data_IF_900373960254
#
_entry.id   IF_900373960254
#
_cell.length_a   1.000
_cell.length_b   1.000
_cell.length_c   1.000
_cell.angle_alpha   90.00
_cell.angle_beta   90.00
_cell.angle_gamma   90.00
#
_symmetry.space_group_name_H-M   'P 1'
#
loop_
_entity.id
_entity.type
_entity.pdbx_description
1 polymer ?
#
# COMPACT_ATOMS: atom_id res chain seq x y z
N UNK A 1 34.95 1.23 -34.18
CA UNK A 1 35.20 2.08 -32.68
C UNK A 1 34.28 1.54 -32.07
N UNK A 2 34.87 0.84 -30.54
CA UNK A 2 34.11 0.54 -29.72
C UNK A 2 33.44 1.00 -28.87
N UNK A 3 32.11 1.40 -28.81
CA UNK A 3 31.55 1.90 -27.46
C UNK A 3 31.73 1.30 -26.06
N UNK A 4 33.04 1.06 -25.53
CA UNK A 4 32.78 1.24 -24.50
C UNK A 4 32.08 1.17 -23.27
N UNK A 5 30.84 0.67 -22.65
CA UNK A 5 29.72 1.23 -21.78
C UNK A 5 30.79 1.29 -20.64
N UNK A 6 31.18 2.51 -20.07
CA UNK A 6 31.38 2.64 -19.09
C UNK A 6 30.69 2.03 -17.53
N UNK A 7 31.42 1.31 -16.68
CA UNK A 7 30.64 0.77 -15.34
C UNK A 7 30.00 1.82 -14.60
N UNK A 8 29.17 1.72 -14.37
CA UNK A 8 28.03 2.49 -13.46
C UNK A 8 27.95 2.06 -12.16
N UNK A 9 28.18 2.33 -11.00
CA UNK A 9 27.67 1.67 -9.83
C UNK A 9 26.77 2.46 -9.26
N UNK A 10 25.43 2.06 -9.57
CA UNK A 10 24.54 3.00 -8.36
C UNK A 10 24.19 2.42 -7.70
N UNK A 11 24.81 3.13 -6.48
CA UNK A 11 24.55 2.51 -5.06
C UNK A 11 22.57 3.01 -4.39
N UNK A 12 22.22 2.07 -4.08
CA UNK A 12 21.08 2.59 -4.10
C UNK A 12 20.59 3.22 -2.77
N UNK A 13 20.15 4.62 -2.71
CA UNK A 13 20.06 5.53 -1.71
C UNK A 13 18.92 4.86 -0.81
N UNK A 14 19.00 4.82 0.80
CA UNK A 14 18.85 4.55 1.57
C UNK A 14 17.58 5.67 2.10
N UNK A 15 16.38 5.53 1.87
CA UNK A 15 15.80 6.53 2.69
C UNK A 15 14.82 6.25 4.02
N UNK A 16 15.08 6.78 4.97
CA UNK A 16 14.85 6.31 6.52
C UNK A 16 13.19 6.95 7.15
N UNK A 17 12.69 6.01 7.27
CA UNK A 17 10.84 6.75 7.71
C UNK A 17 10.97 6.19 9.00
N UNK A 18 10.61 6.80 9.78
CA UNK A 18 9.37 6.75 11.18
C UNK A 18 8.71 5.68 11.18
N UNK A 19 8.57 4.66 11.36
CA UNK A 19 7.68 3.48 11.58
C UNK A 19 7.54 2.67 12.67
N UNK A 20 6.15 2.66 12.90
CA UNK A 20 5.98 2.04 14.84
C UNK A 20 6.84 2.71 15.73
N UNK A 21 7.57 2.25 16.50
CA UNK A 21 8.61 2.07 17.72
C UNK A 21 10.02 2.40 17.07
N UNK A 22 9.87 2.22 15.61
CA UNK A 22 11.43 2.06 14.81
C UNK A 22 11.45 3.35 13.80
N UNK A 23 12.17 2.61 12.63
CA UNK A 23 12.10 3.03 11.53
C UNK A 23 12.45 2.05 10.58
N UNK A 24 12.15 2.40 9.56
CA UNK A 24 12.69 1.42 8.17
C UNK A 24 12.72 2.17 7.14
N UNK A 25 13.79 1.27 5.93
CA UNK A 25 15.17 2.00 5.07
C UNK A 25 14.12 1.47 3.73
N UNK A 26 13.59 2.49 2.84
CA UNK A 26 13.56 2.06 1.50
C UNK A 26 14.45 2.40 0.94
N UNK A 27 14.38 1.64 -0.27
CA UNK A 27 15.43 2.00 -1.39
C UNK A 27 14.99 2.81 -2.45
N UNK A 28 15.58 4.00 -2.99
CA UNK A 28 15.76 4.62 -3.87
C UNK A 28 16.60 4.44 -5.08
N UNK A 29 16.50 4.88 -5.99
CA UNK A 29 14.94 4.64 -6.37
C UNK A 29 14.24 3.89 -6.75
N UNK A 30 12.55 4.55 -7.40
CA UNK A 30 11.56 3.28 -7.32
C UNK A 30 12.04 2.17 -8.05
N UNK A 31 10.84 1.25 -8.08
CA UNK A 31 11.22 0.22 -9.29
C UNK A 31 9.49 0.53 -10.00
N UNK A 32 9.55 0.47 -10.77
CA UNK A 32 8.63 0.58 -12.10
C UNK A 32 8.87 2.30 -12.82
N UNK A 33 7.66 2.57 -13.87
CA UNK A 33 6.27 1.50 -13.63
C UNK A 33 6.16 0.72 -13.88
N UNK A 34 5.90 -0.22 -13.92
CA UNK A 34 5.32 -1.46 -14.14
C UNK A 34 3.94 -2.68 -13.65
N UNK A 35 3.31 -3.44 -13.92
CA UNK A 35 2.86 -4.22 -13.21
C UNK A 35 2.94 -4.92 -12.12
N UNK A 36 2.25 -5.18 -11.34
CA UNK A 36 1.93 -5.54 -9.69
C UNK A 36 3.27 -6.74 -9.21
N UNK A 37 3.15 -7.94 -10.06
CA UNK A 37 4.10 -8.52 -10.25
C UNK A 37 5.58 -8.36 -10.82
N UNK A 38 5.58 -7.51 -11.76
CA UNK A 38 6.69 -7.07 -12.43
C UNK A 38 7.75 -6.33 -11.36
N UNK A 39 7.14 -5.54 -10.51
CA UNK A 39 7.87 -4.46 -9.69
C UNK A 39 8.14 -5.26 -8.23
N UNK A 40 7.08 -6.10 -7.98
CA UNK A 40 7.40 -6.92 -6.71
C UNK A 40 8.83 -8.00 -6.95
N UNK A 41 8.43 -8.44 -8.08
CA UNK A 41 9.56 -9.46 -8.61
C UNK A 41 10.96 -8.90 -8.80
N UNK A 42 11.51 -7.74 -9.48
CA UNK A 42 12.26 -6.91 -9.35
C UNK A 42 12.24 -6.59 -8.17
N UNK A 43 12.10 -5.92 -7.02
CA UNK A 43 12.19 -5.72 -5.32
C UNK A 43 12.80 -6.69 -5.02
N UNK A 44 12.01 -8.44 -4.89
CA UNK A 44 12.50 -9.51 -4.48
C UNK A 44 13.97 -10.19 -4.84
N UNK A 45 14.24 -9.90 -6.54
CA UNK A 45 15.55 -10.39 -7.25
C UNK A 45 16.44 -9.15 -5.91
N UNK A 46 16.73 -8.66 -5.82
CA UNK A 46 17.44 -7.22 -5.34
C UNK A 46 17.55 -7.45 -3.67
N UNK A 47 17.28 -8.56 -3.30
CA UNK A 47 17.03 -9.03 -1.79
C UNK A 47 16.50 -7.92 -0.92
N UNK A 48 15.08 -7.31 -1.39
CA UNK A 48 14.78 -6.42 -0.56
C UNK A 48 12.95 -6.89 -0.85
N UNK A 49 12.51 -6.44 0.78
CA UNK A 49 11.22 -7.17 0.99
C UNK A 49 10.08 -5.92 0.10
N UNK A 50 8.88 -6.20 -0.25
CA UNK A 50 8.39 -5.61 -1.21
C UNK A 50 7.44 -4.45 0.26
N UNK A 51 6.83 -3.40 -0.38
CA UNK A 51 6.13 -2.73 0.19
C UNK A 51 4.59 -3.05 0.69
N UNK A 52 4.20 -3.15 2.10
CA UNK A 52 3.21 -3.70 2.43
C UNK A 52 2.49 -2.29 2.53
N UNK A 53 1.04 -2.46 3.06
CA UNK A 53 0.22 -0.47 3.11
C UNK A 53 0.91 -0.36 4.61
N UNK A 54 1.26 -0.77 5.28
CA UNK A 54 1.63 0.06 6.48
C UNK A 54 3.09 0.33 6.23
N UNK A 55 4.15 -0.34 5.73
CA UNK A 55 5.21 0.79 5.04
C UNK A 55 4.78 1.77 3.97
N UNK A 56 3.96 1.49 3.31
CA UNK A 56 3.47 2.56 1.80
C UNK A 56 3.11 3.87 2.73
N UNK A 57 1.93 3.52 3.46
CA UNK A 57 1.65 4.84 4.73
C UNK A 57 2.69 5.46 5.11
N UNK A 58 3.68 5.00 5.76
CA UNK A 58 4.74 5.81 6.44
C UNK A 58 5.92 6.46 5.42
N UNK A 59 6.06 5.83 4.54
CA UNK A 59 6.46 6.51 3.60
C UNK A 59 6.09 7.34 2.41
N UNK A 60 4.77 7.77 2.54
CA UNK A 60 3.39 8.45 2.30
C UNK A 60 3.52 9.78 3.42
N UNK A 61 3.62 9.55 4.22
CA UNK A 61 3.28 10.12 5.67
C UNK A 61 4.40 11.23 5.80
N UNK A 62 5.54 10.45 5.60
CA UNK A 62 7.10 11.57 5.40
C UNK A 62 7.04 12.13 4.27
N UNK A 63 6.53 11.68 3.08
CA UNK A 63 6.68 12.30 2.04
C UNK A 63 6.01 14.10 2.13
N UNK A 64 4.90 13.73 3.14
CA UNK A 64 3.81 15.06 3.31
C UNK A 64 3.85 15.71 4.28
N UNK A 65 4.17 15.32 5.58
CA UNK A 65 4.01 15.55 6.67
C UNK A 65 5.42 16.03 7.53
N UNK A 66 6.77 15.39 6.88
CA UNK A 66 7.80 15.40 7.81
C UNK A 66 8.51 16.86 7.28
N UNK A 67 9.53 17.23 8.54
CA UNK A 67 10.55 18.54 7.74
C UNK A 67 11.43 18.21 6.55
N UNK A 68 11.52 16.90 6.68
CA UNK A 68 12.17 16.30 5.33
C UNK A 68 11.43 16.21 4.14
N UNK A 69 10.55 17.12 4.16
CA UNK A 69 9.46 16.85 2.83
C UNK A 69 10.24 17.19 1.67
N UNK A 70 11.03 18.79 2.08
CA UNK A 70 11.57 19.06 0.87
C UNK A 70 13.07 18.24 -0.31
N UNK A 71 13.49 16.92 0.72
CA UNK A 71 14.25 16.49 0.30
C UNK A 71 13.96 15.67 -0.96
N UNK A 72 15.51 15.72 -1.87
CA UNK A 72 14.57 15.06 -3.55
C UNK A 72 14.21 14.05 -3.45
N UNK A 73 14.16 12.82 -2.36
CA UNK A 73 13.63 11.93 -2.23
C UNK A 73 12.28 11.42 -1.98
N UNK A 74 11.96 12.80 -1.25
CA UNK A 74 10.13 12.77 -0.66
C UNK A 74 9.75 13.56 -1.73
N UNK A 75 10.19 15.01 -2.70
CA UNK A 75 9.80 15.08 -4.02
C UNK A 75 9.26 14.04 -4.80
N UNK A 76 10.59 12.75 -4.93
CA UNK A 76 10.03 11.89 -6.22
C UNK A 76 9.13 10.50 -5.48
N UNK A 77 8.49 10.80 -4.36
CA UNK A 77 7.29 9.94 -3.73
C UNK A 77 5.92 10.94 -4.19
N UNK A 78 6.29 12.03 -4.19
CA UNK A 78 4.99 13.22 -4.46
C UNK A 78 4.32 13.04 -5.71
N UNK A 79 5.83 12.90 -6.76
CA UNK A 79 5.72 13.03 -8.05
C UNK A 79 5.08 11.49 -8.60
N UNK A 80 5.64 10.43 -7.90
CA UNK A 80 5.13 9.51 -8.51
C UNK A 80 3.29 9.53 -8.19
N UNK A 81 3.25 9.76 -6.95
CA UNK A 81 1.81 9.91 -6.34
C UNK A 81 1.03 10.90 -7.18
N UNK A 82 1.72 12.41 -7.74
CA UNK A 82 0.64 12.74 -8.47
C UNK A 82 0.51 12.27 -10.06
N UNK A 83 0.98 11.65 -10.51
CA UNK A 83 1.50 11.64 -11.80
C UNK A 83 1.06 9.98 -12.20
N UNK A 84 0.82 9.11 -11.63
CA UNK A 84 1.20 7.31 -10.98
C UNK A 84 0.34 7.12 -9.90
N UNK A 85 0.52 5.60 -9.72
CA UNK A 85 -0.04 5.02 -8.15
C UNK A 85 1.24 4.16 -7.58
N UNK A 86 1.64 3.86 -5.97
CA UNK A 86 1.98 2.85 -5.71
C UNK A 86 1.50 1.75 -5.75
N UNK A 87 1.96 0.63 -5.77
CA UNK A 87 1.75 -0.42 -5.19
C UNK A 87 1.78 -0.37 -3.79
N UNK A 88 0.67 -1.03 -3.33
CA UNK A 88 0.43 -1.80 -1.77
C UNK A 88 0.58 -2.88 -2.17
N UNK A 89 1.64 -4.08 -1.08
CA UNK A 89 1.43 -5.46 -1.57
C UNK A 89 0.41 -6.11 -0.94
N UNK A 90 -0.77 -5.93 -0.70
CA UNK A 90 -1.60 -6.72 -0.50
C UNK A 90 -2.38 -7.01 -1.41
N UNK A 91 -3.30 -8.23 -1.20
CA UNK A 91 -4.05 -8.75 -2.10
C UNK A 91 -5.72 -8.77 -1.01
N UNK A 92 -6.89 -8.26 -1.38
CA UNK A 92 -8.12 -7.97 -1.31
C UNK A 92 -8.91 -8.84 -1.51
N UNK A 93 -9.41 -9.79 -0.71
CA UNK A 93 -10.63 -10.73 -1.12
C UNK A 93 -11.74 -9.89 -0.76
N UNK A 94 -12.77 -9.55 -1.36
CA UNK A 94 -14.01 -8.46 -1.45
C UNK A 94 -15.06 -9.92 -1.18
N UNK A 95 -15.97 -10.19 -0.19
CA UNK A 95 -17.07 -10.44 -0.03
C UNK A 95 -18.42 -9.73 0.46
N UNK A 96 -19.90 -10.72 0.27
CA UNK A 96 -20.50 -9.80 0.36
C UNK A 96 -20.54 -10.02 2.39
N UNK A 97 -19.55 -10.29 3.13
CA UNK A 97 -19.81 -10.15 4.75
C UNK A 97 -18.49 -8.92 4.89
N UNK A 98 -17.58 -8.85 4.31
CA UNK A 98 -16.22 -7.40 4.04
C UNK A 98 -15.50 -8.04 3.36
N UNK A 99 -14.16 -7.85 3.45
CA UNK A 99 -13.14 -7.59 2.90
C UNK A 99 -11.76 -8.89 3.68
N UNK A 100 -11.52 -9.44 3.27
CA UNK A 100 -10.32 -10.30 3.75
C UNK A 100 -9.14 -9.44 3.27
N UNK A 101 -7.74 -9.03 3.90
CA UNK A 101 -6.55 -8.40 3.62
C UNK A 101 -5.54 -9.41 3.87
N UNK A 102 -4.65 -9.65 2.68
CA UNK A 102 -3.57 -10.50 3.19
C UNK A 102 -2.32 -9.30 2.66
N UNK A 103 -1.16 -9.42 3.51
CA UNK A 103 0.38 -9.31 2.84
C UNK A 103 0.41 -10.08 2.00
N UNK A 104 0.89 -9.58 0.79
CA UNK A 104 1.63 -10.22 -0.18
C UNK A 104 2.85 -10.32 -0.62
N UNK A 105 3.69 -10.95 0.36
CA UNK A 105 4.88 -10.58 0.63
C UNK A 105 5.93 -10.90 -0.69
N UNK A 106 5.55 -11.90 -1.77
CA UNK A 106 5.94 -12.87 -2.49
C UNK A 106 5.42 -11.93 -3.83
N UNK A 107 5.00 -11.03 -3.77
CA UNK A 107 4.04 -10.58 -5.49
C UNK A 107 3.53 -11.59 -5.91
N UNK A 108 2.54 -12.21 -5.37
CA UNK A 108 1.67 -13.50 -6.69
C UNK A 108 0.66 -12.49 -7.36
N UNK A 109 0.19 -11.51 -6.62
CA UNK A 109 -0.93 -10.75 -7.14
C UNK A 109 -2.05 -11.47 -7.38
N UNK A 110 -3.01 -11.43 -8.14
CA UNK A 110 -4.05 -12.39 -8.68
C UNK A 110 -3.73 -13.66 -8.57
N UNK A 111 -2.66 -14.26 -9.38
CA UNK A 111 -2.18 -15.85 -10.08
C UNK A 111 -2.87 -16.82 -8.86
N UNK A 112 -2.48 -16.02 -7.57
CA UNK A 112 -2.89 -17.41 -6.05
C UNK A 112 -4.15 -16.65 -5.66
N UNK A 113 -5.30 -17.20 -5.95
CA UNK A 113 -6.73 -17.29 -5.31
C UNK A 113 -6.65 -17.60 -3.80
N UNK A 114 -7.62 -16.71 -3.43
CA UNK A 114 -7.21 -16.63 -1.94
C UNK A 114 -8.90 -17.58 -1.34
N UNK A 115 -8.49 -18.58 -0.31
CA UNK A 115 -10.06 -19.02 0.20
C UNK A 115 -10.21 -18.79 1.62
N UNK A 116 -11.97 -18.22 1.67
CA UNK A 116 -12.15 -18.15 2.89
C UNK A 116 -11.99 -18.99 4.05
N UNK A 117 -12.00 -20.39 3.58
CA UNK A 117 -12.10 -21.02 5.09
C UNK A 117 -10.53 -21.29 5.99
N UNK A 118 -9.63 -21.11 4.45
CA UNK A 118 -8.56 -20.59 4.94
C UNK A 118 -7.61 -19.20 5.59
N UNK A 119 -8.19 -18.54 4.83
CA UNK A 119 -8.74 -17.15 6.16
C UNK A 119 -9.01 -16.81 7.07
N UNK A 120 -10.13 -17.37 7.18
CA UNK A 120 -10.90 -17.81 8.73
C UNK A 120 -10.25 -18.61 9.25
N UNK A 121 -9.30 -19.54 9.15
CA UNK A 121 -8.49 -20.39 9.93
C UNK A 121 -7.59 -19.76 10.35
N UNK A 122 -7.04 -18.35 9.46
CA UNK A 122 -5.49 -18.11 9.95
C UNK A 122 -6.19 -16.73 11.12
N UNK A 123 -7.71 -16.43 10.80
CA UNK A 123 -8.19 -15.27 12.12
C UNK A 123 -9.00 -16.06 12.99
N UNK A 124 -8.77 -17.35 13.67
CA UNK A 124 -9.02 -18.21 14.47
C UNK A 124 -7.82 -17.40 15.81
N UNK A 125 -8.79 -17.06 17.04
CA UNK A 125 -7.44 -16.43 17.62
C UNK A 125 -7.72 -14.90 17.83
N UNK A 126 -7.61 -14.41 16.18
CA UNK A 126 -7.62 -12.93 15.95
C UNK A 126 -7.86 -11.97 17.38
N UNK A 127 -6.64 -10.87 17.18
CA UNK A 127 -7.60 -10.16 18.04
C UNK A 127 -7.91 -8.55 17.41
N UNK A 128 -9.22 -8.06 18.12
CA UNK A 128 -9.93 -7.47 17.81
C UNK A 128 -9.65 -5.81 17.94
N UNK A 129 -9.57 -5.01 16.73
CA UNK A 129 -9.25 -3.65 16.99
C UNK A 129 -10.28 -2.65 16.35
N UNK A 130 -11.59 -1.91 16.73
CA UNK A 130 -12.10 -1.03 15.88
C UNK A 130 -13.21 -1.63 15.06
N UNK A 131 -13.13 -3.11 15.33
CA UNK A 131 -14.41 -4.14 14.68
C UNK A 131 -13.31 -4.90 13.67
N UNK A 132 -12.25 -4.71 13.62
CA UNK A 132 -11.27 -5.56 12.69
C UNK A 132 -10.59 -6.42 13.28
N UNK A 133 -10.55 -7.53 12.38
CA UNK A 133 -9.96 -8.86 12.99
C UNK A 133 -8.80 -8.89 12.34
N UNK A 134 -7.58 -8.79 13.64
CA UNK A 134 -6.37 -9.51 13.14
C UNK A 134 -5.71 -10.89 13.49
N UNK A 135 -5.22 -11.48 12.64
CA UNK A 135 -4.46 -12.92 13.19
C UNK A 135 -3.19 -12.51 13.47
N UNK A 136 -2.76 -13.71 14.63
CA UNK A 136 -1.71 -13.51 14.85
C UNK A 136 -0.32 -12.58 14.70
N UNK A 137 -0.18 -12.83 13.28
CA UNK A 137 1.18 -12.22 12.82
C UNK A 137 0.83 -10.99 11.83
N UNK A 138 -0.50 -10.94 11.58
CA UNK A 138 -1.12 -9.59 10.91
C UNK A 138 -0.95 -9.71 9.88
N UNK A 139 -0.55 -10.88 9.42
CA UNK A 139 -0.60 -11.28 7.90
C UNK A 139 -2.08 -11.00 7.20
N UNK A 140 -2.72 -11.60 7.66
CA UNK A 140 -4.16 -11.68 7.64
C UNK A 140 -5.11 -10.81 8.36
N UNK A 141 -6.15 -9.96 7.67
CA UNK A 141 -7.10 -9.25 8.50
C UNK A 141 -8.09 -9.10 7.77
N UNK A 142 -9.21 -9.13 8.20
CA UNK A 142 -10.55 -8.73 7.69
C UNK A 142 -11.10 -7.54 8.85
N UNK A 143 -12.10 -7.03 7.90
CA UNK A 143 -12.71 -5.73 7.69
C UNK A 143 -14.34 -5.62 7.48
N UNK A 144 -15.06 -6.14 8.45
CA UNK A 144 -16.24 -6.28 8.33
C UNK A 144 -16.92 -5.57 7.10
N UNK A 145 -18.19 -5.01 6.56
CA UNK A 145 -18.82 -4.59 5.64
C UNK A 145 -19.27 -3.51 6.23
N UNK A 146 -19.79 -3.50 7.51
CA UNK A 146 -19.91 -2.00 8.31
C UNK A 146 -19.00 -1.26 8.55
N UNK A 147 -17.69 -1.39 8.60
CA UNK A 147 -16.34 -1.26 9.77
C UNK A 147 -16.04 0.20 8.32
N UNK A 148 -16.47 0.13 7.25
CA UNK A 148 -15.51 0.59 6.10
C UNK A 148 -17.01 0.98 5.11
N UNK A 149 -16.51 2.05 4.80
CA UNK A 149 -17.08 2.67 3.52
C UNK A 149 -16.71 3.07 2.15
N UNK A 150 -17.26 2.50 0.74
CA UNK A 150 -16.68 2.87 -0.54
C UNK A 150 -16.59 4.55 -0.71
N UNK A 151 -15.89 5.30 -1.81
CA UNK A 151 -16.05 6.40 -2.18
C UNK A 151 -15.25 7.88 -1.12
N UNK A 152 -15.89 8.62 -0.95
CA UNK A 152 -15.20 9.89 -0.31
C UNK A 152 -15.13 9.94 1.38
N UNK A 153 -14.94 10.65 1.86
CA UNK A 153 -13.82 10.45 3.15
C UNK A 153 -13.79 12.37 3.86
N UNK A 154 -14.19 12.15 4.80
CA UNK A 154 -12.94 13.45 5.61
C UNK A 154 -11.31 12.65 5.82
N UNK A 155 -10.38 13.39 6.31
CA UNK A 155 -9.56 13.17 6.59
C UNK A 155 -9.31 12.13 7.75
N UNK A 156 -10.45 12.25 8.57
CA UNK A 156 -10.46 11.65 10.43
C UNK A 156 -11.40 10.59 9.70
N UNK A 157 -11.98 10.52 9.24
CA UNK A 157 -12.91 9.11 8.88
C UNK A 157 -11.97 8.49 8.14
N UNK A 158 -11.19 8.81 6.79
CA UNK A 158 -10.46 7.72 6.46
C UNK A 158 -9.46 7.31 7.35
N UNK A 159 -8.81 7.85 8.06
CA UNK A 159 -8.07 6.95 9.19
C UNK A 159 -8.63 6.37 10.16
N UNK A 160 -10.21 6.36 9.68
CA UNK A 160 -10.86 5.76 10.78
C UNK A 160 -11.52 4.07 10.11
N UNK A 161 -11.69 4.33 8.64
CA UNK A 161 -11.54 3.55 8.24
C UNK A 161 -11.75 1.72 7.85
N UNK A 162 -12.32 1.39 8.04
CA UNK A 162 -11.90 -0.57 8.30
C UNK A 162 -11.23 -1.13 7.46
N UNK A 163 -11.22 -0.65 5.73
CA UNK A 163 -10.60 -1.06 4.78
C UNK A 163 -9.13 -0.62 4.60
N UNK A 164 -8.88 0.47 4.87
CA UNK A 164 -7.82 1.49 5.34
C UNK A 164 -6.95 0.72 6.22
N UNK A 165 -7.86 0.50 7.35
CA UNK A 165 -7.04 -0.34 8.48
C UNK A 165 -6.62 -1.79 8.43
N UNK A 166 -7.51 -2.41 7.84
CA UNK A 166 -7.18 -3.85 7.43
C UNK A 166 -5.74 -3.77 6.41
N UNK A 167 -6.02 -2.76 5.55
CA UNK A 167 -4.80 -2.68 4.62
C UNK A 167 -3.30 -2.00 5.52
N UNK A 168 -3.14 -0.71 6.05
CA UNK A 168 -2.09 -0.77 6.72
C UNK A 168 -1.81 -0.41 8.49
N UNK A 169 -2.75 -1.34 8.90
CA UNK A 169 -2.97 -1.11 9.91
C UNK A 169 -3.37 0.24 10.84
N UNK A 170 -3.62 -0.15 12.18
CA UNK A 170 -4.47 1.57 12.41
C UNK A 170 -3.53 2.63 12.68
N UNK A 171 -2.14 2.92 12.79
CA UNK A 171 -0.88 3.26 12.70
C UNK A 171 -0.69 3.94 11.06
N UNK A 172 -0.59 3.08 10.46
CA UNK A 172 -1.04 3.36 8.84
C UNK A 172 -2.01 4.43 8.43
N UNK A 173 -3.29 4.07 8.73
CA UNK A 173 -4.57 4.63 8.60
C UNK A 173 -4.81 6.13 8.84
N UNK A 174 -3.84 6.22 10.61
CA UNK A 174 -3.92 7.61 10.95
C UNK A 174 -2.99 8.33 9.98
N UNK A 175 -1.78 7.99 9.40
CA UNK A 175 -0.61 8.53 8.60
C UNK A 175 -1.35 8.81 7.58
N UNK A 176 -2.33 8.19 6.91
CA UNK A 176 -3.04 8.28 5.93
C UNK A 176 -3.88 9.74 5.52
N UNK A 177 -4.78 9.13 7.02
CA UNK A 177 -5.19 10.40 7.46
C UNK A 177 -4.72 12.26 7.25
N UNK A 178 -3.38 11.79 8.15
CA UNK A 178 -3.04 13.30 7.77
C UNK A 178 -2.13 13.72 7.19
N UNK A 179 -1.73 12.77 6.34
CA UNK A 179 -1.35 12.86 4.65
C UNK A 179 -2.11 13.53 3.48
N UNK A 180 -3.55 12.91 4.15
CA UNK A 180 -4.26 13.78 3.36
C UNK A 180 -4.85 15.04 3.15
N UNK A 181 -4.30 15.27 4.55
CA UNK A 181 -4.84 16.94 5.13
C UNK A 181 -3.92 17.71 4.31
N UNK A 182 -3.00 17.15 4.01
CA UNK A 182 -2.10 18.23 2.96
C UNK A 182 -1.77 17.90 1.29
N UNK A 183 -2.75 16.94 0.77
CA UNK A 183 -3.45 16.41 -0.81
C UNK A 183 -4.76 17.53 -0.47
N UNK A 184 -4.53 18.60 -0.68
CA UNK A 184 -4.95 19.75 -0.67
C UNK A 184 -6.52 20.04 -1.36
N UNK A 185 -6.63 19.09 -2.30
CA UNK A 185 -7.42 19.98 -3.38
C UNK A 185 -9.03 19.10 -3.29
N UNK A 186 -9.13 17.93 -2.88
CA UNK A 186 -10.38 17.09 -2.62
C UNK A 186 -10.19 15.95 -1.43
N UNK A 187 -11.71 15.42 -1.23
CA UNK A 187 -11.29 14.23 0.08
C UNK A 187 -10.64 13.58 -0.34
N UNK A 188 -9.92 12.51 0.75
CA UNK A 188 -9.35 11.71 -0.04
C UNK A 188 -10.90 10.93 0.03
N UNK A 189 -10.25 9.35 -0.72
CA UNK A 189 -11.38 8.28 -1.57
C UNK A 189 -10.59 6.90 -1.60
N UNK A 190 -11.46 6.34 -1.43
CA UNK A 190 -11.71 4.43 -1.05
C UNK A 190 -12.18 4.29 -2.61
N UNK A 191 -11.20 3.44 -3.63
CA UNK A 191 -11.96 2.73 -4.43
C UNK A 191 -11.97 1.26 -4.05
N UNK A 192 -12.80 0.32 -4.26
CA UNK A 192 -13.20 -1.05 -4.34
C UNK A 192 -14.19 -1.96 -4.83
N UNK A 193 -14.39 -2.86 -4.31
CA UNK A 193 -15.49 -3.54 -4.92
C UNK A 193 -16.68 -3.84 -4.21
N UNK A 194 -18.21 -3.60 -4.35
CA UNK A 194 -19.28 -3.96 -3.85
C UNK A 194 -19.52 -5.44 -4.93
N UNK A 195 -19.74 -6.15 -3.93
CA UNK A 195 -20.22 -7.90 -4.77
C UNK A 195 -20.96 -8.45 -3.66
N UNK A 196 -21.60 -9.65 -3.55
CA UNK A 196 -21.95 -10.43 -2.71
C UNK A 196 -21.52 -11.58 -2.95
N UNK A 197 -20.43 -11.86 -3.60
CA UNK A 197 -19.50 -13.22 -4.16
C UNK A 197 -18.12 -12.99 -4.30
N UNK A 198 -17.52 -13.75 -4.28
CA UNK A 198 -15.90 -13.87 -3.73
C UNK A 198 -15.42 -12.90 -5.02
N UNK A 199 -14.29 -11.52 -4.77
CA UNK A 199 -13.79 -10.81 -5.66
C UNK A 199 -12.12 -10.38 -5.06
N UNK A 200 -11.11 -10.81 -6.17
CA UNK A 200 -9.91 -10.68 -5.75
C UNK A 200 -9.61 -9.56 -6.31
N UNK A 201 -8.89 -8.80 -5.97
CA UNK A 201 -8.02 -7.70 -6.47
C UNK A 201 -6.78 -7.36 -5.43
N UNK A 202 -6.13 -6.80 -6.57
CA UNK A 202 -4.83 -6.22 -5.16
C UNK A 202 -4.96 -4.70 -4.85
N UNK A 203 -3.96 -4.09 -3.83
CA UNK A 203 -4.42 -2.65 -3.29
C UNK A 203 -2.96 -1.65 -4.14
N UNK A 204 -3.49 -0.46 -4.22
CA UNK A 204 -2.48 0.51 -5.08
C UNK A 204 -2.96 2.21 -4.38
N UNK A 205 -2.05 2.96 -3.92
CA UNK A 205 -2.33 3.81 -3.79
C UNK A 205 -1.48 5.01 -4.70
N UNK A 206 -2.58 6.65 -4.72
CA UNK A 206 -1.97 7.61 -5.48
C UNK A 206 -3.17 8.84 -5.44
N UNK A 207 -2.59 9.82 -6.34
CA UNK A 207 -3.41 10.74 -5.96
C UNK A 207 -4.07 11.25 -7.21
N UNK A 208 -5.40 10.29 -7.39
CA UNK A 208 -6.26 10.23 -8.57
C UNK A 208 -6.55 12.27 -9.20
N UNK A 209 -6.19 12.17 -10.35
CA UNK A 209 -6.25 13.58 -11.10
C UNK A 209 -5.02 14.44 -10.83
N UNK A 210 -3.95 14.38 -9.32
CA UNK A 210 -3.86 14.89 -9.20
C UNK A 210 -4.35 15.81 -7.68
N UNK A 211 -5.56 15.63 -7.50
CA UNK A 211 -6.27 16.18 -6.38
C UNK A 211 -6.80 15.89 -5.37
N UNK A 212 -6.30 14.35 -5.11
CA UNK A 212 -7.00 13.73 -3.63
C UNK A 212 -6.15 12.14 -3.89
N UNK A 213 -5.78 12.20 -2.02
CA UNK A 213 -5.22 10.75 -1.61
C UNK A 213 -6.46 9.72 -2.08
N UNK A 214 -5.92 8.71 -3.32
CA UNK A 214 -6.83 7.63 -3.34
C UNK A 214 -6.22 6.46 -2.74
N UNK A 215 -6.97 5.83 -2.37
CA UNK A 215 -6.27 4.31 -1.62
C UNK A 215 -7.43 3.60 -2.61
N UNK A 216 -6.48 2.83 -3.67
CA UNK A 216 -7.29 1.82 -4.80
C UNK A 216 -7.29 -0.05 -4.16
N UNK A 217 -8.38 0.04 -3.83
CA UNK A 217 -8.45 -1.26 -3.31
C UNK A 217 -8.82 -2.74 -4.14
N UNK A 218 -9.73 -1.89 -5.92
CA UNK A 218 -10.19 -2.98 -6.77
C UNK A 218 -9.33 -3.11 -8.04
N UNK A 219 -7.48 -2.66 -8.33
CA UNK A 219 -6.77 -2.92 -8.92
C UNK A 219 -6.63 -4.12 -9.52
N UNK A 220 -6.30 -4.79 -10.74
CA UNK A 220 -6.51 -5.93 -11.14
C UNK A 220 -4.81 -6.28 -11.14
N UNK A 221 -4.32 -5.58 -10.58
CA UNK A 221 -3.08 -5.81 -10.65
C UNK A 221 -2.15 -6.03 -12.32
N UNK A 222 -2.53 -6.11 -13.50
CA UNK A 222 -2.21 -5.87 -14.54
C UNK A 222 -1.85 -4.31 -15.15
N UNK A 223 -1.88 -3.41 -14.43
CA UNK A 223 -1.92 -2.10 -14.95
C UNK A 223 -0.19 -1.71 -15.03
N UNK A 224 -0.12 -1.33 -15.66
CA UNK A 224 1.37 -1.32 -16.33
C UNK A 224 2.17 -0.05 -15.62
N UNK A 225 1.29 0.97 -14.82
CA UNK A 225 1.48 2.43 -14.43
C UNK A 225 1.81 2.57 -13.22
N UNK A 226 2.24 1.66 -12.53
CA UNK A 226 2.45 1.31 -10.94
C UNK A 226 3.93 1.23 -10.73
N UNK A 227 4.51 2.19 -9.23
CA UNK A 227 5.64 2.04 -8.63
C UNK A 227 5.93 1.53 -7.49
N UNK A 228 7.34 0.76 -7.29
CA UNK A 228 6.80 0.78 -5.87
C UNK A 228 8.81 1.23 -5.38
N UNK A 229 8.58 1.46 -3.75
CA UNK A 229 9.97 1.47 -3.38
C UNK A 229 10.14 0.01 -2.51
N UNK A 230 11.15 -0.80 -2.83
CA UNK A 230 11.75 -1.92 -1.76
C UNK A 230 12.18 -1.57 -0.67
N UNK A 231 11.94 -2.59 -0.01
CA UNK A 231 12.18 -2.03 1.85
C UNK A 231 13.26 -3.25 2.16
N UNK A 232 14.22 -2.91 2.82
CA UNK A 232 15.73 -3.13 3.28
C UNK A 232 15.84 -3.87 4.45
N UNK A 233 15.72 -5.53 4.44
CA UNK A 233 15.66 -6.28 5.66
C UNK A 233 15.64 -5.84 7.31
#
# INVERSE_FOLDING_TARGET
MTNAKTPRSERATKIWVPHESSKIAFAFPSIGPANYQTVGAEILKQNQKVPTGDYTASLIHSAYCSEAQNELEFQNVREIMNRRWLWVFNQNLWTGKGVYVVQDLKAVGRSKPLDVNDLETKLKGAKEVNGIRFSKDKLVRFAPKETYKLGKHTPETFAKDGFVIANCGVEGAEKLGEASKKIRLNKPYIDGVETEGEEQRVAALGEYGGNRLSFNGDDFGDYGGCHAFGVFP
#
